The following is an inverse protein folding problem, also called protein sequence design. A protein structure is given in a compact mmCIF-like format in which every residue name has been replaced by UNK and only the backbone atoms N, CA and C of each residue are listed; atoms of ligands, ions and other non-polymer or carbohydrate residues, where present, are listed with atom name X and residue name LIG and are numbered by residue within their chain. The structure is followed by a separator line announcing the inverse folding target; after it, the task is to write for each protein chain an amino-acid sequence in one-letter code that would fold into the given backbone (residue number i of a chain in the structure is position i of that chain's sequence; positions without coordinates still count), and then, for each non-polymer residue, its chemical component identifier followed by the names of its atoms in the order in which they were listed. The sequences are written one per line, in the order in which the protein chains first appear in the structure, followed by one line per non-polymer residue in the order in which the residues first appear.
data_IF_142792669960
#
_entry.id   IF_142792669960
#
_cell.length_a   1.000
_cell.length_b   1.000
_cell.length_c   1.000
_cell.angle_alpha   90.00
_cell.angle_beta   90.00
_cell.angle_gamma   90.00
#
_symmetry.space_group_name_H-M   'P 1'
#
loop_
_entity.id
_entity.type
_entity.pdbx_description
1 polymer ?
#
# COMPACT_ATOMS: atom_id res chain seq x y z
N UNK A 1 -1.04 3.20 18.99
CA UNK A 1 -1.03 1.55 18.63
C UNK A 1 -2.53 1.19 18.01
N UNK A 2 -1.93 0.69 16.64
CA UNK A 2 -3.14 0.62 15.80
C UNK A 2 -3.88 -0.75 16.00
N UNK A 3 -5.10 -0.66 15.05
CA UNK A 3 -6.24 -1.37 15.53
C UNK A 3 -5.56 -2.90 14.51
N UNK A 4 -5.54 -3.80 15.13
CA UNK A 4 -5.24 -4.90 14.20
C UNK A 4 -6.18 -5.45 13.19
N UNK A 5 -5.31 -6.04 12.35
CA UNK A 5 -5.83 -6.39 11.02
C UNK A 5 -6.60 -8.11 11.49
N UNK A 6 -8.03 -8.07 10.71
CA UNK A 6 -8.58 -8.92 10.85
C UNK A 6 -7.73 -10.42 9.98
N UNK A 7 -7.72 -11.64 10.35
CA UNK A 7 -6.92 -12.97 9.58
C UNK A 7 -7.30 -12.50 8.54
N UNK A 8 -8.65 -12.78 7.97
CA UNK A 8 -9.19 -12.49 6.76
C UNK A 8 -8.88 -10.97 5.52
N UNK A 9 -8.03 -9.51 6.12
CA UNK A 9 -7.65 -9.05 6.13
C UNK A 9 -9.18 -7.86 5.10
N UNK A 10 -10.26 -8.12 6.41
CA UNK A 10 -11.25 -7.61 5.53
C UNK A 10 -11.33 -6.38 5.86
N UNK A 11 -11.16 -5.26 5.15
CA UNK A 11 -11.11 -3.77 5.36
C UNK A 11 -9.87 -3.51 5.77
N UNK A 12 -8.95 -4.05 5.36
CA UNK A 12 -7.68 -4.00 5.69
C UNK A 12 -6.75 -2.72 5.41
N UNK A 13 -7.32 -1.84 4.53
CA UNK A 13 -7.14 -0.63 3.51
C UNK A 13 -7.81 0.09 4.46
N UNK A 14 -8.68 0.15 4.95
CA UNK A 14 -9.68 0.85 5.89
C UNK A 14 -8.76 1.37 6.87
N UNK A 15 -8.58 0.11 7.66
CA UNK A 15 -8.15 0.34 9.00
C UNK A 15 -6.59 1.24 8.86
N UNK A 16 -5.99 0.30 7.90
CA UNK A 16 -4.27 1.00 8.07
C UNK A 16 -4.48 2.51 8.08
N UNK A 17 -5.60 3.12 6.88
CA UNK A 17 -5.94 4.81 6.55
C UNK A 17 -6.54 5.09 7.73
N UNK A 18 -7.39 4.52 8.97
CA UNK A 18 -7.41 5.20 10.09
C UNK A 18 -6.59 5.44 11.01
N UNK A 19 -5.57 4.47 11.04
CA UNK A 19 -4.58 4.22 11.98
C UNK A 19 -3.06 4.61 11.02
N UNK A 20 -3.01 5.42 10.18
CA UNK A 20 -1.86 5.80 8.89
C UNK A 20 -0.58 5.99 9.57
N UNK A 21 -0.75 6.26 10.91
CA UNK A 21 0.68 6.84 11.82
C UNK A 21 1.45 5.50 12.27
N UNK A 22 0.96 4.21 12.17
CA UNK A 22 1.52 3.33 12.98
C UNK A 22 1.58 1.87 11.21
N UNK A 23 1.75 2.73 10.53
CA UNK A 23 2.29 2.24 9.10
C UNK A 23 3.46 2.39 8.81
N UNK A 24 4.11 1.27 8.92
CA UNK A 24 5.92 1.57 7.87
C UNK A 24 5.48 0.86 6.92
N UNK A 25 6.13 1.81 6.17
CA UNK A 25 6.59 1.81 4.86
C UNK A 25 8.44 2.16 4.20
N UNK A 26 9.13 0.49 3.76
CA UNK A 26 10.26 0.84 3.25
C UNK A 26 10.36 0.35 2.35
N UNK A 27 11.21 1.68 1.11
CA UNK A 27 11.24 1.21 -0.24
C UNK A 27 11.75 0.42 -0.44
N UNK A 28 11.67 -0.57 -1.50
CA UNK A 28 12.43 -1.69 -1.99
C UNK A 28 13.13 -1.51 -3.06
N UNK A 29 12.29 -1.38 -3.96
CA UNK A 29 12.73 -0.99 -5.41
C UNK A 29 11.58 0.26 -5.80
N UNK A 30 12.41 0.85 -6.51
CA UNK A 30 12.22 1.89 -7.61
C UNK A 30 12.77 2.02 -9.22
N UNK A 31 11.69 1.83 -10.11
CA UNK A 31 11.80 1.79 -11.27
C UNK A 31 11.38 2.54 -12.32
N UNK A 32 11.57 3.52 -12.90
CA UNK A 32 11.47 4.05 -14.10
C UNK A 32 10.99 3.57 -15.89
N UNK A 33 10.27 3.49 -16.26
CA UNK A 33 9.98 3.44 -17.78
C UNK A 33 9.26 4.39 -18.37
N UNK A 34 9.70 5.39 -19.39
CA UNK A 34 9.06 6.03 -19.88
C UNK A 34 8.59 6.84 -19.15
N UNK A 35 6.85 6.62 -19.34
CA UNK A 35 6.21 7.73 -18.04
C UNK A 35 5.46 7.55 -17.06
N UNK A 36 6.10 5.81 -16.71
CA UNK A 36 5.44 5.00 -16.03
C UNK A 36 7.15 4.56 -14.61
N UNK A 37 6.25 5.15 -13.24
CA UNK A 37 7.56 4.76 -12.14
C UNK A 37 6.85 3.66 -11.26
N UNK A 38 7.18 2.38 -11.08
CA UNK A 38 6.95 1.48 -10.77
C UNK A 38 7.57 1.32 -9.24
N UNK A 39 6.68 1.41 -8.11
CA UNK A 39 7.51 1.21 -6.93
C UNK A 39 7.33 -0.14 -5.90
N UNK A 40 8.28 -0.59 -5.34
CA UNK A 40 7.88 -1.95 -4.28
C UNK A 40 8.16 -1.27 -3.11
N UNK A 41 7.36 -1.27 -2.40
CA UNK A 41 7.44 -1.36 -0.74
C UNK A 41 7.27 -2.85 -0.28
N UNK A 42 8.22 -2.93 1.12
CA UNK A 42 7.71 -3.77 2.23
C UNK A 42 6.87 -2.63 3.12
N UNK A 43 5.74 -3.74 3.70
CA UNK A 43 4.71 -2.90 4.06
C UNK A 43 4.45 -3.41 5.84
N UNK A 44 4.85 -3.04 6.51
CA UNK A 44 4.57 -3.75 8.38
C UNK A 44 3.46 -2.57 9.35
N UNK A 45 2.27 -3.10 9.19
CA UNK A 45 1.31 -2.62 10.25
C UNK A 45 0.88 -3.82 11.32
N UNK A 46 1.11 -2.80 12.41
CA UNK A 46 0.58 -4.27 13.97
C UNK A 46 1.06 -5.76 13.43
N UNK A 47 -0.28 -6.47 13.04
CA UNK A 47 0.38 -8.06 13.60
C UNK A 47 0.09 -8.62 11.63
N UNK A 48 0.59 -7.56 10.67
CA UNK A 48 0.56 -7.82 9.17
C UNK A 48 1.77 -7.53 8.61
N UNK A 49 2.71 -8.16 7.92
CA UNK A 49 3.21 -7.80 7.44
C UNK A 49 3.55 -8.08 5.52
N UNK A 50 4.27 -7.40 4.63
CA UNK A 50 4.09 -8.11 3.39
C UNK A 50 4.08 -6.66 2.45
N UNK A 51 4.06 -6.93 1.30
CA UNK A 51 4.48 -6.21 -0.20
C UNK A 51 3.28 -4.60 -0.47
N UNK A 52 3.45 -3.93 -0.60
CA UNK A 52 2.87 -2.53 -1.68
C UNK A 52 3.59 -2.65 -3.08
N UNK A 53 3.09 -3.31 -4.21
CA UNK A 53 3.34 -2.77 -5.16
C UNK A 53 2.27 -1.28 -5.55
N UNK A 54 3.12 -0.48 -5.95
CA UNK A 54 2.03 0.88 -6.96
C UNK A 54 3.24 1.10 -7.70
N UNK A 55 2.40 1.63 -9.34
CA UNK A 55 2.87 2.03 -10.34
C UNK A 55 2.15 3.71 -10.26
N UNK A 56 2.69 4.51 -11.22
CA UNK A 56 2.31 5.35 -10.94
C UNK A 56 2.51 6.40 -12.66
N UNK A 57 1.93 6.86 -13.20
CA UNK A 57 1.93 7.63 -14.61
C UNK A 57 1.14 8.83 -14.45
N UNK A 58 1.70 9.59 -14.96
CA UNK A 58 1.21 11.19 -14.84
C UNK A 58 1.34 11.67 -13.43
N UNK A 59 1.31 11.32 -12.64
CA UNK A 59 1.72 11.35 -10.56
C UNK A 59 0.04 10.75 -10.59
N UNK A 60 -0.57 9.99 -10.93
CA UNK A 60 -1.82 8.76 -11.17
C UNK A 60 -1.34 7.74 -10.60
N UNK A 61 -2.04 7.45 -9.50
CA UNK A 61 -1.71 5.51 -9.24
C UNK A 61 -2.38 4.85 -10.40
N UNK A 62 -2.00 4.16 -11.29
CA UNK A 62 -2.53 3.45 -12.47
C UNK A 62 -3.05 2.41 -11.99
N UNK A 63 -1.74 1.36 -11.13
CA UNK A 63 -1.47 0.28 -10.52
C UNK A 63 -1.50 0.67 -9.14
N UNK A 64 -1.63 -0.62 -8.47
CA UNK A 64 -1.67 -0.94 -6.90
C UNK A 64 -2.11 -2.18 -6.43
N UNK A 65 -1.31 -2.83 -5.63
CA UNK A 65 -1.62 -4.37 -5.60
C UNK A 65 -1.16 -4.45 -3.82
N UNK A 66 -1.75 -4.57 -2.63
CA UNK A 66 -1.26 -4.85 -1.39
C UNK A 66 -0.99 -6.35 -1.14
N UNK A 67 -0.61 -7.25 -0.75
CA UNK A 67 -0.63 -8.11 -0.32
C UNK A 67 0.09 -8.33 1.34
N UNK A 68 -0.98 -8.79 2.40
CA UNK A 68 -0.40 -8.46 3.73
C UNK A 68 -0.26 -9.86 4.18
N UNK A 69 -0.21 -11.13 3.62
CA UNK A 69 0.19 -12.69 3.76
C UNK A 69 -1.32 -12.84 4.01
N UNK A 70 -2.21 -12.40 4.35
CA UNK A 70 -3.71 -12.77 5.13
C UNK A 70 -4.68 -13.07 3.84
N UNK A 71 -3.84 -13.96 3.15
CA UNK A 71 -4.60 -15.05 1.92
C UNK A 71 -5.77 -14.10 1.06
N UNK A 72 -5.65 -13.00 1.00
CA UNK A 72 -6.19 -11.84 -0.02
C UNK A 72 -5.23 -10.48 -0.29
N UNK A 73 -4.99 -10.66 -1.94
CA UNK A 73 -4.29 -9.55 -2.54
C UNK A 73 -5.41 -8.41 -2.73
N UNK A 74 -5.09 -7.26 -2.16
CA UNK A 74 -5.92 -6.03 -2.03
C UNK A 74 -5.45 -5.07 -3.52
N UNK A 75 -6.47 -4.72 -4.52
CA UNK A 75 -5.97 -3.90 -5.39
C UNK A 75 -6.73 -3.18 -5.94
N UNK A 76 -6.83 -2.12 -7.10
CA UNK A 76 -7.82 -1.43 -7.28
C UNK A 76 -9.02 -1.33 -7.55
N UNK A 77 -9.23 -2.83 -7.92
CA UNK A 77 -10.67 -3.34 -8.93
C UNK A 77 -11.35 -3.86 -7.79
N UNK A 78 -10.68 -4.51 -6.80
CA UNK A 78 -11.15 -4.59 -5.80
C UNK A 78 -11.32 -3.75 -4.21
N UNK A 79 -10.84 -2.86 -4.10
CA UNK A 79 -10.55 -2.28 -3.30
C UNK A 79 -10.37 -0.52 -3.42
N UNK A 80 -11.36 0.12 -3.69
CA UNK A 80 -11.00 2.00 -4.05
C UNK A 80 -10.03 2.78 -2.97
N UNK A 81 -10.41 2.50 -1.95
CA UNK A 81 -9.77 2.89 -0.49
C UNK A 81 -7.84 2.90 -0.84
N UNK A 82 -7.65 1.90 -1.94
CA UNK A 82 -6.19 1.28 -2.30
C UNK A 82 -5.20 2.35 -2.50
N UNK A 83 -6.19 3.24 -3.79
CA UNK A 83 -5.46 4.64 -4.14
C UNK A 83 -5.43 5.77 -3.21
N UNK A 84 -5.85 5.68 -2.28
CA UNK A 84 -5.59 6.47 -0.87
C UNK A 84 -4.20 6.44 0.12
N UNK A 85 -4.53 5.27 -0.13
CA UNK A 85 -3.16 4.63 0.58
C UNK A 85 -1.89 4.36 0.30
N UNK A 86 -1.93 4.26 -1.38
CA UNK A 86 -0.95 4.69 -2.05
C UNK A 86 -0.34 6.07 -2.34
N UNK A 87 -0.76 7.07 -2.33
CA UNK A 87 -0.80 8.31 -2.40
C UNK A 87 -0.32 8.65 -0.88
N UNK A 88 -0.71 8.34 0.39
CA UNK A 88 -0.21 8.27 1.47
C UNK A 88 1.39 7.68 1.47
N UNK A 89 1.68 6.90 0.95
CA UNK A 89 2.91 5.74 1.29
C UNK A 89 3.77 6.59 0.13
N UNK A 90 3.50 7.26 -0.42
CA UNK A 90 4.38 8.15 -1.53
C UNK A 90 4.51 9.28 -1.11
N UNK A 91 3.79 9.84 -0.33
CA UNK A 91 4.02 11.19 -0.36
C UNK A 91 4.82 10.96 1.26
N UNK A 92 5.00 10.09 2.19
CA UNK A 92 5.94 9.70 3.28
C UNK A 92 7.43 9.95 2.94
N UNK A 93 7.52 9.08 1.92
CA UNK A 93 8.62 7.98 1.43
C UNK A 93 9.71 8.99 0.08
N UNK A 94 8.76 9.86 -0.34
CA UNK A 94 9.20 11.05 -1.12
C UNK A 94 9.37 12.59 -0.73
N UNK A 95 9.08 12.32 0.65
CA UNK A 95 9.20 13.67 1.18
C UNK A 95 10.90 13.88 2.05
#
# INVERSE_FOLDING_TARGET
MGKTLPASGAGAVRIILKNKEDLKADLREKTTEGTRTSYLYDIFYENAAGTLNIATEEEDVVLAALNLSLGKVINLNNDKNLKKLCKYVLEKTEA
#
